data_IF_193397694368
#
_entry.id   IF_193397694368
#
_cell.length_a   1.000
_cell.length_b   1.000
_cell.length_c   1.000
_cell.angle_alpha   90.00
_cell.angle_beta   90.00
_cell.angle_gamma   90.00
#
_symmetry.space_group_name_H-M   'P 1'
#
loop_
_entity.id
_entity.type
_entity.pdbx_description
1 polymer ?
#
# COMPACT_ATOMS: atom_id res chain seq x y z
N UNK A 1 -18.78 -19.40 -7.51
CA UNK A 1 -16.91 -18.90 -7.29
C UNK A 1 -16.73 -18.71 -5.46
N UNK A 2 -17.92 -18.45 -4.90
CA UNK A 2 -17.16 -18.05 -3.22
C UNK A 2 -17.52 -20.04 -2.87
N UNK A 3 -18.27 -20.86 -3.14
CA UNK A 3 -18.39 -22.57 -2.96
C UNK A 3 -16.89 -22.89 -3.36
N UNK A 4 -16.57 -22.50 -4.38
CA UNK A 4 -15.20 -23.24 -4.77
C UNK A 4 -13.93 -23.09 -3.52
N UNK A 5 -13.90 -21.72 -3.21
CA UNK A 5 -13.30 -21.23 -2.00
C UNK A 5 -13.40 -21.90 -0.47
N UNK A 6 -15.23 -22.35 -0.61
CA UNK A 6 -15.13 -23.15 0.72
C UNK A 6 -14.82 -24.79 1.05
N UNK A 7 -15.05 -25.10 -0.67
CA UNK A 7 -14.48 -26.66 -0.68
C UNK A 7 -12.55 -26.75 -0.87
N UNK A 8 -12.40 -26.19 -1.16
CA UNK A 8 -10.39 -25.91 -0.85
C UNK A 8 -9.76 -25.76 0.69
N UNK A 9 -10.68 -24.77 1.17
CA UNK A 9 -10.06 -24.18 2.61
C UNK A 9 -10.86 -25.48 3.40
N UNK A 10 -12.28 -25.86 3.28
CA UNK A 10 -12.80 -26.62 4.54
C UNK A 10 -12.81 -28.00 4.13
N UNK A 11 -12.09 -28.75 3.53
CA UNK A 11 -12.05 -30.29 2.63
C UNK A 11 -11.36 -31.14 3.90
N UNK A 12 -10.86 -30.28 5.25
CA UNK A 12 -10.85 -31.28 6.44
C UNK A 12 -11.13 -29.81 7.29
N UNK A 13 -12.09 -30.91 8.31
CA UNK A 13 -12.54 -30.39 9.84
C UNK A 13 -11.11 -30.57 10.59
N UNK A 14 -9.89 -30.19 10.09
CA UNK A 14 -8.89 -30.59 11.14
C UNK A 14 -9.51 -30.35 12.97
N UNK A 15 -9.36 -31.33 13.43
CA UNK A 15 -9.50 -31.30 14.95
C UNK A 15 -8.33 -30.53 15.61
N UNK A 16 -8.72 -29.73 16.31
CA UNK A 16 -8.01 -28.86 17.07
C UNK A 16 -6.27 -29.27 17.81
N UNK A 17 -6.59 -30.82 17.31
CA UNK A 17 -5.13 -31.49 17.89
C UNK A 17 -4.37 -31.16 16.47
N UNK A 18 -4.85 -31.18 15.52
CA UNK A 18 -3.68 -31.06 14.36
C UNK A 18 -3.74 -30.02 13.62
N UNK A 19 -4.77 -28.83 13.73
CA UNK A 19 -4.21 -27.56 14.01
C UNK A 19 -3.05 -26.58 14.64
N UNK A 20 -3.76 -27.54 16.13
CA UNK A 20 -2.44 -27.06 16.99
C UNK A 20 -0.66 -27.98 16.50
N UNK A 21 -1.17 -29.09 16.49
CA UNK A 21 0.50 -29.44 15.59
C UNK A 21 1.34 -28.57 14.63
N UNK A 22 0.43 -28.07 13.40
CA UNK A 22 0.93 -27.33 12.64
C UNK A 22 1.49 -25.96 13.04
N UNK A 23 0.05 -25.54 14.03
CA UNK A 23 0.50 -23.97 14.45
C UNK A 23 1.70 -24.19 15.34
N UNK A 24 2.43 -25.40 15.61
CA UNK A 24 3.77 -25.60 16.48
C UNK A 24 4.71 -25.39 15.56
N UNK A 25 4.76 -25.97 14.35
CA UNK A 25 5.83 -25.70 13.50
C UNK A 25 5.79 -23.97 12.88
N UNK A 26 4.84 -23.60 13.31
CA UNK A 26 4.80 -22.08 12.25
C UNK A 26 5.71 -21.29 13.43
N UNK A 27 6.49 -20.48 13.00
CA UNK A 27 7.09 -19.60 14.02
C UNK A 27 6.24 -18.42 14.04
N UNK A 28 5.49 -17.78 15.11
CA UNK A 28 4.76 -16.54 15.24
C UNK A 28 5.17 -15.91 14.94
N UNK A 29 5.20 -14.47 13.27
CA UNK A 29 5.61 -13.14 13.33
C UNK A 29 5.20 -12.10 14.22
N UNK A 30 4.04 -12.45 14.75
CA UNK A 30 2.95 -11.49 15.40
C UNK A 30 3.10 -12.28 16.77
N UNK A 31 3.71 -11.01 17.94
CA UNK A 31 3.21 -11.69 19.58
C UNK A 31 2.34 -11.37 19.60
N UNK A 32 1.78 -12.08 20.71
CA UNK A 32 0.07 -10.94 21.56
C UNK A 32 0.61 -10.14 22.00
N UNK A 33 1.91 -9.44 22.41
CA UNK A 33 2.03 -7.93 23.02
C UNK A 33 1.96 -7.18 21.69
N UNK A 34 2.52 -7.58 20.46
CA UNK A 34 2.39 -6.64 19.06
C UNK A 34 0.28 -6.61 18.96
N UNK A 35 0.28 -7.57 19.09
CA UNK A 35 -1.56 -7.50 19.14
C UNK A 35 -2.34 -6.11 20.13
N UNK A 36 -1.74 -6.69 21.16
CA UNK A 36 -1.97 -5.72 22.72
C UNK A 36 -2.00 -4.62 22.16
N UNK A 37 -0.32 -3.81 21.30
CA UNK A 37 -0.75 -2.45 21.59
C UNK A 37 -1.02 -2.13 19.82
N UNK A 38 -1.75 -3.04 19.17
CA UNK A 38 -2.06 -2.69 18.05
C UNK A 38 -3.53 -2.15 18.21
N UNK A 39 -4.68 -2.66 19.38
CA UNK A 39 -5.51 -2.57 20.00
C UNK A 39 -5.80 -1.83 20.96
N UNK A 40 -4.75 -1.15 21.60
CA UNK A 40 -4.92 -0.23 22.66
C UNK A 40 -5.51 1.44 21.79
N UNK A 41 -6.32 1.66 22.92
CA UNK A 41 -7.05 2.86 22.38
C UNK A 41 -6.25 3.94 22.13
N UNK A 42 -6.65 4.71 20.89
CA UNK A 42 -5.44 6.10 20.49
C UNK A 42 -5.58 6.86 21.31
N UNK A 43 -4.72 7.32 21.18
CA UNK A 43 -4.05 9.09 21.89
C UNK A 43 -4.95 10.28 21.79
N UNK A 44 -4.82 10.71 22.15
CA UNK A 44 -5.08 12.73 21.87
C UNK A 44 -4.02 13.10 20.50
N UNK A 45 -3.03 12.89 20.85
CA UNK A 45 -1.66 13.10 20.21
C UNK A 45 -1.65 12.07 18.81
N UNK A 46 -2.06 10.70 18.60
CA UNK A 46 -2.27 10.25 17.75
C UNK A 46 -3.26 10.71 16.93
N UNK A 47 -4.65 10.86 17.47
CA UNK A 47 -5.77 11.51 16.76
C UNK A 47 -5.18 12.88 16.11
N UNK A 48 -4.35 13.62 16.70
CA UNK A 48 -3.93 15.44 16.73
C UNK A 48 -2.89 14.74 15.16
N UNK A 49 -1.95 13.85 15.22
CA UNK A 49 -1.24 13.89 13.85
C UNK A 49 -2.09 13.09 12.79
N UNK A 50 -2.69 12.52 12.89
CA UNK A 50 -3.50 11.82 11.86
C UNK A 50 -4.56 13.19 10.98
N UNK A 51 -5.49 13.43 11.87
CA UNK A 51 -5.87 14.87 11.21
C UNK A 51 -4.64 15.58 10.49
N UNK A 52 -3.92 15.84 10.92
CA UNK A 52 -2.48 16.82 10.18
C UNK A 52 -2.19 15.68 8.95
N UNK A 53 -1.75 14.66 8.79
CA UNK A 53 -1.68 13.60 8.29
C UNK A 53 -2.63 13.51 7.11
N UNK A 54 -3.71 14.04 7.41
CA UNK A 54 -5.05 14.00 6.40
C UNK A 54 -5.53 15.27 5.55
N UNK A 55 -4.86 16.23 6.48
CA UNK A 55 -5.01 17.77 5.27
C UNK A 55 -4.82 17.79 3.97
N UNK A 56 -3.90 17.10 3.57
CA UNK A 56 -3.51 17.13 2.07
C UNK A 56 -4.59 16.08 1.36
N UNK A 57 -4.92 15.47 1.73
CA UNK A 57 -5.37 14.50 1.18
C UNK A 57 -6.57 15.01 -0.05
N UNK A 58 -7.51 16.01 0.01
CA UNK A 58 -7.87 16.74 -0.73
C UNK A 58 -7.31 17.40 -2.28
N UNK A 59 -6.02 17.54 -1.92
CA UNK A 59 -5.15 18.39 -2.67
C UNK A 59 -4.83 17.16 -3.53
N UNK A 60 -4.40 16.12 -3.11
CA UNK A 60 -3.64 14.66 -3.82
C UNK A 60 -3.86 14.37 -4.94
N UNK A 61 -5.20 14.22 -5.62
CA UNK A 61 -5.71 13.95 -6.88
C UNK A 61 -5.54 14.99 -7.89
N UNK A 62 -4.92 16.27 -7.50
CA UNK A 62 -4.51 17.52 -8.04
C UNK A 62 -3.00 17.30 -8.52
N UNK A 63 -2.20 16.55 -7.56
CA UNK A 63 -0.47 16.81 -7.25
C UNK A 63 -0.27 15.39 -7.92
N UNK A 64 -0.64 14.13 -7.77
CA UNK A 64 -0.40 12.80 -8.32
C UNK A 64 -0.94 12.59 -9.64
N UNK A 65 -0.24 12.25 -10.35
CA UNK A 65 -0.77 11.41 -11.93
C UNK A 65 -1.63 10.77 -11.66
N UNK A 66 -3.10 10.90 -12.41
CA UNK A 66 -3.98 9.78 -12.56
C UNK A 66 -3.82 8.43 -12.72
N UNK A 67 -2.55 8.20 -12.84
CA UNK A 67 -1.99 6.17 -13.22
C UNK A 67 -1.53 6.00 -11.65
N UNK A 68 -1.38 6.43 -10.53
CA UNK A 68 -1.04 6.56 -9.17
C UNK A 68 -2.34 6.25 -9.01
N UNK A 69 -2.35 4.85 -8.44
CA UNK A 69 -3.67 4.21 -7.64
C UNK A 69 -3.14 4.37 -6.25
N UNK A 70 -2.36 3.76 -5.91
CA UNK A 70 -1.60 3.38 -4.14
C UNK A 70 -1.90 4.62 -3.43
N UNK A 71 -2.58 4.62 -2.18
CA UNK A 71 -2.07 5.80 -1.35
C UNK A 71 -3.12 6.45 -1.75
N UNK A 72 -4.22 7.03 -2.43
CA UNK A 72 -5.34 7.99 -2.86
C UNK A 72 -6.75 7.35 -2.36
N UNK A 73 -7.20 8.37 -1.76
CA UNK A 73 -8.56 7.62 -1.06
C UNK A 73 -9.42 7.75 -2.98
N UNK A 74 -10.33 6.63 -2.48
CA UNK A 74 -11.40 6.34 -4.04
C UNK A 74 -10.76 5.67 -4.72
N UNK A 75 -9.20 5.36 -5.23
CA UNK A 75 -8.40 4.65 -6.26
C UNK A 75 -8.26 3.11 -5.80
N UNK A 76 -8.68 2.36 -7.09
CA UNK A 76 -8.15 0.77 -6.18
C UNK A 76 -6.98 0.49 -6.60
N UNK A 77 -6.56 -0.25 -6.00
CA UNK A 77 -4.86 -1.17 -6.49
C UNK A 77 -5.45 -2.42 -7.37
N UNK A 78 -6.62 -2.67 -8.32
CA UNK A 78 -7.08 -3.13 -9.18
C UNK A 78 -6.75 -2.29 -10.30
N UNK A 79 -6.80 -0.88 -10.16
CA UNK A 79 -5.82 0.11 -11.58
C UNK A 79 -4.95 -0.46 -11.84
N UNK A 80 -3.79 -0.52 -10.82
CA UNK A 80 -2.47 -0.74 -10.90
C UNK A 80 -2.23 -2.08 -11.96
N UNK A 81 -3.49 -2.94 -11.46
CA UNK A 81 -3.43 -4.44 -12.03
C UNK A 81 -3.60 -4.30 -13.64
N UNK A 82 -4.66 -3.53 -14.20
CA UNK A 82 -5.34 -3.07 -15.12
C UNK A 82 -3.87 -2.89 -16.26
N UNK A 83 -3.28 -1.06 -15.45
CA UNK A 83 -2.31 -0.96 -15.59
C UNK A 83 -1.29 -1.62 -16.54
N UNK A 84 -0.75 -2.18 -15.59
CA UNK A 84 0.50 -3.83 -15.93
C UNK A 84 0.15 -4.45 -16.99
N UNK A 85 -1.34 -5.00 -16.71
CA UNK A 85 -2.04 -5.42 -18.23
C UNK A 85 -1.67 -4.88 -19.49
N UNK A 86 -2.47 -3.92 -19.60
CA UNK A 86 -2.07 -3.28 -21.05
C UNK A 86 -0.73 -2.85 -21.12
N UNK A 87 -0.18 -2.30 -20.46
CA UNK A 87 1.53 -2.16 -20.72
C UNK A 87 1.88 -3.56 -21.35
N UNK A 88 1.96 -5.05 -20.60
CA UNK A 88 2.31 -6.03 -20.85
C UNK A 88 1.60 -6.73 -22.24
N UNK A 89 0.61 -6.49 -22.83
CA UNK A 89 -0.62 -6.31 -24.01
C UNK A 89 0.33 -5.54 -24.57
N UNK A 90 0.53 -4.14 -24.85
CA UNK A 90 1.31 -3.43 -25.69
C UNK A 90 2.74 -3.77 -25.63
N UNK A 91 3.35 -4.35 -24.94
CA UNK A 91 5.07 -5.11 -25.60
C UNK A 91 4.49 -5.72 -26.18
N UNK A 92 3.93 -7.32 -26.02
CA UNK A 92 3.37 -8.17 -26.73
C UNK A 92 3.07 -7.88 -28.01
N UNK A 93 2.37 -6.53 -28.68
CA UNK A 93 2.25 -6.58 -29.64
C UNK A 93 3.00 -5.65 -30.60
N UNK A 94 3.52 -4.74 -29.52
CA UNK A 94 4.68 -3.79 -29.95
C UNK A 94 6.04 -4.66 -31.43
N UNK A 95 6.27 -5.72 -29.92
CA UNK A 95 7.26 -6.84 -30.37
C UNK A 95 7.25 -6.76 -31.25
N UNK A 96 5.96 -7.21 -32.50
CA UNK A 96 5.78 -7.36 -33.84
C UNK A 96 5.87 -6.49 -34.96
N UNK A 97 6.38 -5.32 -34.23
CA UNK A 97 6.05 -4.23 -35.01
C UNK A 97 7.71 -3.33 -35.40
N UNK A 98 7.84 -2.93 -36.44
CA UNK A 98 9.62 -2.51 -36.73
C UNK A 98 9.59 -1.47 -35.67
N UNK A 99 9.82 -1.67 -34.60
CA UNK A 99 10.27 -0.50 -33.19
C UNK A 99 10.02 -1.02 -31.95
N UNK A 100 11.34 -1.89 -31.33
CA UNK A 100 10.85 -2.81 -29.99
C UNK A 100 10.57 -1.82 -28.81
N UNK A 101 9.56 -2.03 -28.19
CA UNK A 101 8.91 -1.54 -27.01
C UNK A 101 9.62 -2.30 -26.04
N UNK A 102 9.99 -1.67 -24.69
CA UNK A 102 10.27 -2.22 -23.38
C UNK A 102 9.80 -1.55 -22.29
N UNK A 103 9.46 -1.74 -21.19
CA UNK A 103 8.96 -1.88 -19.97
C UNK A 103 10.43 -1.51 -18.83
N UNK A 104 10.39 -0.73 -17.83
CA UNK A 104 10.97 -0.43 -16.43
C UNK A 104 10.35 -0.70 -15.57
N UNK A 105 10.84 -1.73 -14.70
CA UNK A 105 10.31 -1.79 -13.56
C UNK A 105 11.00 -1.18 -12.12
N UNK A 106 10.51 0.25 -11.48
CA UNK A 106 11.70 0.90 -10.59
C UNK A 106 10.82 0.58 -9.15
N UNK A 107 11.61 0.04 -8.14
CA UNK A 107 11.46 -0.14 -7.18
C UNK A 107 12.97 0.69 -6.32
N UNK A 108 12.22 0.70 -5.11
CA UNK A 108 13.31 2.31 -4.30
C UNK A 108 13.35 1.14 -3.02
N UNK A 109 14.88 0.31 -2.53
CA UNK A 109 14.58 -0.29 -1.30
C UNK A 109 14.79 1.00 -0.55
N UNK A 110 13.79 0.47 1.03
CA UNK A 110 13.39 1.44 2.39
C UNK A 110 13.23 2.51 2.07
N UNK A 111 12.43 3.16 0.96
CA UNK A 111 11.78 4.37 0.37
C UNK A 111 11.38 5.23 1.45
N UNK A 112 10.80 4.99 2.78
CA UNK A 112 10.85 5.76 3.75
C UNK A 112 11.43 6.06 5.02
N UNK A 113 12.95 5.06 4.72
CA UNK A 113 14.34 5.18 6.20
C UNK A 113 14.89 6.19 5.21
N UNK A 114 15.36 6.42 3.57
CA UNK A 114 15.83 7.27 2.54
C UNK A 114 14.98 8.44 2.06
N UNK A 115 14.05 8.92 2.66
CA UNK A 115 13.45 10.14 2.49
C UNK A 115 14.42 11.36 3.27
N UNK A 116 14.86 12.36 2.01
CA UNK A 116 15.93 13.40 2.50
C UNK A 116 14.92 14.38 3.18
N UNK A 117 14.67 14.37 4.62
CA UNK A 117 13.55 15.85 4.49
C UNK A 117 14.10 17.11 4.23
N UNK A 118 14.54 17.51 4.02
CA UNK A 118 15.11 19.03 3.52
C UNK A 118 14.22 19.32 2.30
N UNK A 119 14.85 17.62 1.24
CA UNK A 119 14.19 17.55 -0.08
C UNK A 119 12.31 17.59 -0.14
N UNK A 120 11.66 17.13 1.01
CA UNK A 120 10.64 16.95 1.17
C UNK A 120 9.94 18.10 1.99
N UNK A 121 10.49 18.82 2.80
CA UNK A 121 10.21 19.80 3.23
C UNK A 121 9.69 21.01 2.00
N UNK A 122 10.96 21.36 0.62
CA UNK A 122 11.21 21.88 -0.26
C UNK A 122 9.70 21.48 -1.26
N UNK A 123 9.52 20.43 -1.17
CA UNK A 123 8.69 20.33 -2.47
C UNK A 123 6.98 20.77 -1.50
N UNK A 124 6.99 20.46 0.10
CA UNK A 124 6.23 20.69 0.50
C UNK A 124 5.07 22.06 0.66
N UNK A 125 6.41 23.04 1.06
CA UNK A 125 6.84 24.51 0.32
C UNK A 125 6.37 25.33 -0.80
N UNK A 126 6.70 24.67 -1.72
CA UNK A 126 6.01 24.78 -3.34
C UNK A 126 4.81 24.47 -3.07
N UNK A 127 4.34 23.26 -3.25
CA UNK A 127 3.03 23.31 -3.10
C UNK A 127 2.00 23.94 -2.30
N UNK A 128 2.61 24.58 -1.62
CA UNK A 128 2.26 25.61 -0.80
C UNK A 128 1.26 24.85 0.86
N UNK A 129 1.74 23.64 1.24
CA UNK A 129 0.98 22.79 1.62
C UNK A 129 1.54 23.21 2.80
N UNK A 130 2.77 23.46 3.45
CA UNK A 130 3.70 24.11 4.72
C UNK A 130 3.26 25.68 5.17
N UNK A 131 2.77 26.63 4.41
CA UNK A 131 2.45 27.36 5.01
C UNK A 131 0.88 27.29 5.84
N UNK A 132 0.53 26.40 5.39
CA UNK A 132 -1.17 26.04 6.14
C UNK A 132 -0.31 25.59 7.32
N UNK A 133 0.45 24.56 7.62
CA UNK A 133 0.94 23.95 8.70
C UNK A 133 1.39 24.79 10.02
N UNK A 134 1.29 25.91 10.12
CA UNK A 134 1.71 26.92 11.15
C UNK A 134 2.05 26.02 12.71
N UNK A 135 3.17 25.42 13.18
CA UNK A 135 3.22 24.98 14.68
C UNK A 135 2.77 26.23 15.71
N UNK A 136 1.68 26.44 16.19
CA UNK A 136 1.63 27.32 17.82
C UNK A 136 1.31 25.64 18.97
#
# INVERSE_FOLDING_TARGET
MIQYFRTIFASSHPGNSVLNEVLSVVQPRVTTQMNRTLAEPFTALEVKQAVFANRPKPLLDHIVSHTQSAFIPGRLITDNVLVAFELNHHLKISTQTKGGCAAIKLDMSKAYDRVEWPFLRGVLLRLRLLEKFNFK
#
